data_IF_282143344273
#
_entry.id   IF_282143344273
#
_cell.length_a   1.000
_cell.length_b   1.000
_cell.length_c   1.000
_cell.angle_alpha   90.00
_cell.angle_beta   90.00
_cell.angle_gamma   90.00
#
_symmetry.space_group_name_H-M   'P 1'
#
loop_
_entity.id
_entity.type
_entity.pdbx_description
1 polymer ?
#
# COMPACT_ATOMS: atom_id res chain seq x y z
N UNK A 1 -29.43 42.71 23.82
CA UNK A 1 -28.56 44.21 24.42
C UNK A 1 -27.44 43.97 22.99
N UNK A 2 -28.09 45.54 22.31
CA UNK A 2 -27.59 46.06 20.99
C UNK A 2 -26.30 46.39 20.87
N UNK A 3 -25.28 46.01 20.00
CA UNK A 3 -23.85 46.21 19.83
C UNK A 3 -24.09 46.55 17.94
N UNK A 4 -23.94 47.54 17.55
CA UNK A 4 -23.57 47.99 16.03
C UNK A 4 -22.14 47.76 15.81
N UNK A 5 -22.13 47.47 14.76
CA UNK A 5 -20.86 47.70 13.53
C UNK A 5 -21.12 48.13 12.76
N UNK A 6 -21.29 49.50 12.19
CA UNK A 6 -20.29 50.04 11.01
C UNK A 6 -20.35 49.97 9.68
N UNK A 7 -21.15 50.01 8.74
CA UNK A 7 -21.15 49.41 7.42
C UNK A 7 -20.01 50.29 6.77
N UNK A 8 -19.25 49.98 6.24
CA UNK A 8 -18.02 50.82 5.37
C UNK A 8 -18.31 50.48 3.91
N UNK A 9 -18.90 51.34 2.92
CA UNK A 9 -19.11 51.20 1.71
C UNK A 9 -17.94 51.46 1.12
N UNK A 10 -17.43 50.59 0.16
CA UNK A 10 -16.67 50.40 -0.88
C UNK A 10 -17.34 50.68 -2.62
N UNK A 11 -17.15 50.85 -3.34
CA UNK A 11 -17.54 51.59 -4.11
C UNK A 11 -17.56 49.96 -5.10
N UNK A 12 -18.78 49.94 -5.82
CA UNK A 12 -18.93 48.82 -7.19
C UNK A 12 -17.71 48.48 -8.00
N UNK A 13 -17.51 47.42 -8.26
CA UNK A 13 -15.85 47.07 -9.35
C UNK A 13 -15.85 45.52 -9.54
N UNK A 14 -15.87 44.57 -8.45
CA UNK A 14 -15.72 43.50 -8.40
C UNK A 14 -16.99 42.24 -8.56
N UNK A 15 -17.21 41.44 -9.50
CA UNK A 15 -18.05 40.38 -9.21
C UNK A 15 -17.65 39.70 -8.12
N UNK A 16 -18.43 39.48 -7.06
CA UNK A 16 -18.73 38.38 -5.56
C UNK A 16 -18.20 37.27 -6.26
N UNK A 17 -16.42 36.69 -5.54
CA UNK A 17 -16.32 35.64 -6.21
C UNK A 17 -16.97 34.77 -5.16
N UNK A 18 -17.70 33.99 -5.81
CA UNK A 18 -18.45 33.02 -5.15
C UNK A 18 -17.36 31.81 -4.96
N UNK A 19 -17.27 32.17 -3.53
CA UNK A 19 -16.56 30.59 -2.89
C UNK A 19 -16.89 29.23 -3.54
N UNK A 20 -16.40 29.28 -4.62
CA UNK A 20 -17.09 27.54 -5.96
C UNK A 20 -15.56 26.30 -5.02
N UNK A 21 -16.45 26.26 -3.87
CA UNK A 21 -15.06 25.39 -3.85
C UNK A 21 -15.68 24.07 -4.84
N UNK A 22 -14.36 23.54 -5.48
CA UNK A 22 -14.54 22.45 -6.18
C UNK A 22 -15.15 21.35 -6.01
N UNK A 23 -15.83 20.09 -6.32
CA UNK A 23 -15.50 18.88 -5.85
C UNK A 23 -14.14 18.62 -5.40
N UNK A 24 -14.30 17.84 -4.13
CA UNK A 24 -12.58 17.24 -3.69
C UNK A 24 -12.05 16.51 -4.56
N UNK A 25 -12.69 15.61 -5.25
CA UNK A 25 -12.55 14.67 -6.59
C UNK A 25 -11.94 15.49 -7.85
N UNK A 26 -11.84 16.67 -7.82
CA UNK A 26 -11.58 17.61 -8.87
C UNK A 26 -10.36 18.88 -8.54
N UNK A 27 -9.80 18.65 -7.66
CA UNK A 27 -8.95 19.22 -6.90
C UNK A 27 -7.36 19.08 -7.16
N UNK A 28 -6.44 20.00 -7.44
CA UNK A 28 -5.01 19.88 -7.49
C UNK A 28 -4.71 20.10 -6.06
N UNK A 29 -4.19 19.36 -5.40
CA UNK A 29 -3.27 19.54 -3.84
C UNK A 29 -1.90 20.60 -3.64
N UNK A 30 -1.93 21.27 -2.91
CA UNK A 30 -0.64 22.01 -2.93
C UNK A 30 0.06 21.53 -1.56
N UNK A 31 1.53 20.92 -1.70
CA UNK A 31 2.66 20.31 -0.53
C UNK A 31 2.95 22.01 -0.44
N UNK A 32 4.13 22.40 -1.74
CA UNK A 32 4.67 23.68 -1.73
C UNK A 32 4.11 24.21 -2.82
N UNK A 33 4.13 25.76 -2.38
CA UNK A 33 3.45 26.72 -3.41
C UNK A 33 4.27 26.46 -5.14
N UNK A 34 4.01 26.54 -6.30
CA UNK A 34 4.23 26.30 -7.78
C UNK A 34 3.45 27.45 -8.48
N UNK A 35 4.59 27.89 -9.27
CA UNK A 35 4.23 29.12 -10.13
C UNK A 35 3.76 28.78 -11.64
N UNK A 36 2.74 27.87 -12.13
CA UNK A 36 2.47 27.57 -13.50
C UNK A 36 2.63 28.31 -14.41
N UNK A 37 3.15 29.70 -14.35
CA UNK A 37 3.42 30.81 -15.49
C UNK A 37 4.99 30.02 -15.98
N UNK A 38 5.55 29.73 -15.20
CA UNK A 38 7.10 29.90 -15.00
C UNK A 38 7.57 28.33 -15.36
N UNK A 39 6.95 27.16 -15.99
CA UNK A 39 6.67 25.93 -16.48
C UNK A 39 6.83 26.25 -17.73
N UNK A 40 7.75 25.35 -18.26
CA UNK A 40 7.96 25.36 -19.92
C UNK A 40 7.89 23.77 -20.58
N UNK A 41 8.42 23.03 -20.04
CA UNK A 41 7.48 21.35 -20.33
C UNK A 41 6.88 20.54 -19.60
N UNK A 42 5.97 19.92 -20.08
CA UNK A 42 5.03 19.00 -18.92
C UNK A 42 5.40 17.64 -19.87
N UNK A 43 6.07 16.75 -18.70
CA UNK A 43 7.05 15.57 -18.93
C UNK A 43 5.34 14.69 -18.63
N UNK A 44 4.95 13.51 -19.15
CA UNK A 44 4.12 12.60 -18.20
C UNK A 44 4.77 11.35 -18.53
N UNK A 45 4.20 10.27 -17.10
CA UNK A 45 4.43 8.74 -17.17
C UNK A 45 3.68 8.24 -18.16
N UNK A 46 3.24 7.29 -18.40
CA UNK A 46 2.38 6.18 -18.90
C UNK A 46 1.59 5.89 -17.85
N UNK A 47 2.01 4.35 -16.90
CA UNK A 47 1.39 3.66 -16.51
C UNK A 47 0.92 4.27 -15.04
N UNK A 48 -0.59 3.94 -14.54
CA UNK A 48 -0.82 4.53 -13.59
C UNK A 48 -0.98 6.43 -13.51
N UNK A 49 -0.71 6.50 -14.86
CA UNK A 49 -0.50 8.09 -14.81
C UNK A 49 -1.60 8.31 -16.45
N UNK A 50 -1.00 8.15 -17.31
CA UNK A 50 -2.12 8.30 -18.52
C UNK A 50 -2.86 7.24 -18.79
N UNK A 51 -2.49 6.01 -18.36
CA UNK A 51 -3.16 4.86 -19.21
C UNK A 51 -3.39 4.32 -17.51
N UNK A 52 -4.56 4.84 -16.62
CA UNK A 52 -5.37 3.89 -15.64
C UNK A 52 -5.56 2.61 -15.70
N UNK A 53 -4.79 1.60 -15.17
CA UNK A 53 -5.74 0.14 -15.62
C UNK A 53 -7.01 0.38 -14.34
N UNK A 54 -8.17 -0.54 -14.83
CA UNK A 54 -9.47 -1.03 -13.88
C UNK A 54 -8.88 -2.25 -13.10
N UNK A 55 -9.71 -1.38 -12.01
CA UNK A 55 -9.09 -2.41 -10.52
C UNK A 55 -10.60 -2.98 -9.97
N UNK A 56 -10.66 -3.98 -10.17
CA UNK A 56 -9.47 -4.88 -9.43
C UNK A 56 -9.30 -5.95 -10.82
N UNK A 57 -9.91 -5.80 -12.02
CA UNK A 57 -9.62 -6.89 -13.13
C UNK A 57 -7.96 -6.95 -13.63
N UNK A 58 -7.32 -5.84 -13.59
CA UNK A 58 -6.34 -5.91 -14.06
C UNK A 58 -4.94 -6.86 -12.86
N UNK A 59 -5.24 -6.54 -11.65
CA UNK A 59 -4.57 -7.06 -10.75
C UNK A 59 -4.78 -8.50 -10.32
N UNK A 60 -5.97 -8.88 -10.53
CA UNK A 60 -6.61 -10.27 -10.86
C UNK A 60 -5.73 -11.33 -12.02
N UNK A 61 -5.73 -10.19 -13.24
CA UNK A 61 -4.84 -10.61 -13.96
C UNK A 61 -3.64 -11.41 -13.50
N UNK A 62 -2.80 -9.78 -13.29
CA UNK A 62 -1.60 -10.59 -12.63
C UNK A 62 -1.39 -11.69 -11.44
N UNK A 63 -2.56 -11.72 -10.86
CA UNK A 63 -2.12 -12.48 -9.67
C UNK A 63 -2.48 -13.80 -10.10
N UNK A 64 -3.13 -13.98 -10.68
CA UNK A 64 -3.62 -15.69 -12.07
C UNK A 64 -2.26 -16.15 -12.89
N UNK A 65 -1.34 -15.09 -12.97
CA UNK A 65 -0.57 -15.05 -14.22
C UNK A 65 0.75 -15.69 -13.28
N UNK A 66 0.60 -15.08 -12.55
CA UNK A 66 1.82 -15.07 -10.58
C UNK A 66 1.74 -16.59 -10.37
N UNK A 67 0.39 -17.06 -10.10
CA UNK A 67 0.14 -18.33 -9.36
C UNK A 67 0.43 -19.36 -10.43
N UNK A 68 0.09 -19.35 -11.69
CA UNK A 68 0.64 -20.21 -12.91
C UNK A 68 2.54 -20.74 -12.99
N UNK A 69 2.78 -19.23 -12.89
CA UNK A 69 4.40 -19.23 -13.61
C UNK A 69 4.89 -20.24 -12.21
N UNK A 70 4.23 -19.83 -10.93
CA UNK A 70 5.33 -20.31 -9.83
C UNK A 70 4.93 -21.87 -9.74
N UNK A 71 3.79 -22.44 -9.83
CA UNK A 71 3.27 -23.70 -9.85
C UNK A 71 4.00 -24.55 -11.42
N UNK A 72 4.78 -23.60 -12.64
CA UNK A 72 5.41 -23.89 -13.67
C UNK A 72 7.12 -24.32 -12.61
N UNK A 73 7.44 -23.75 -11.80
CA UNK A 73 8.73 -23.61 -11.34
C UNK A 73 8.88 -24.14 -10.19
N UNK A 74 7.52 -24.87 -9.67
CA UNK A 74 7.25 -26.30 -9.10
C UNK A 74 7.21 -26.29 -7.54
N UNK A 75 6.37 -24.67 -7.82
CA UNK A 75 5.64 -24.75 -6.09
C UNK A 75 4.24 -25.80 -6.18
N UNK A 76 4.05 -25.80 -5.25
CA UNK A 76 2.48 -26.79 -4.39
C UNK A 76 1.50 -26.69 -5.85
N UNK A 77 0.71 -27.63 -6.15
CA UNK A 77 -0.68 -27.38 -7.52
C UNK A 77 -1.55 -26.60 -6.03
N UNK A 78 -1.60 -26.43 -5.57
CA UNK A 78 -2.54 -26.24 -4.00
C UNK A 78 -2.37 -24.41 -4.40
N UNK A 79 -1.82 -23.88 -5.01
CA UNK A 79 -1.43 -22.24 -4.64
C UNK A 79 -2.44 -21.89 -6.14
N UNK A 80 -2.86 -22.94 -6.89
CA UNK A 80 -3.18 -22.45 -7.59
C UNK A 80 -5.07 -21.65 -7.59
N UNK A 81 -5.51 -22.53 -6.36
CA UNK A 81 -6.92 -21.70 -5.62
C UNK A 81 -6.62 -21.07 -4.85
N UNK A 82 -5.43 -20.56 -5.24
CA UNK A 82 -5.21 -18.88 -4.68
C UNK A 82 -6.66 -17.75 -4.85
N UNK A 83 -7.19 -17.12 -4.34
CA UNK A 83 -8.02 -16.07 -4.99
C UNK A 83 -7.97 -14.76 -4.69
N UNK A 84 -7.53 -13.64 -5.30
CA UNK A 84 -7.42 -12.45 -5.39
C UNK A 84 -8.13 -11.26 -4.97
N UNK A 85 -7.99 -10.88 -3.48
CA UNK A 85 -8.88 -10.32 -2.52
C UNK A 85 -8.22 -8.42 -2.80
N UNK A 86 -9.00 -8.09 -3.32
CA UNK A 86 -8.63 -6.39 -3.13
C UNK A 86 -8.65 -5.53 -2.32
N UNK A 87 -9.34 -6.11 -1.00
CA UNK A 87 -9.51 -4.94 0.21
C UNK A 87 -8.48 -5.00 1.06
N UNK A 88 -7.53 -6.61 0.97
CA UNK A 88 -6.57 -6.60 1.57
C UNK A 88 -4.92 -6.03 1.41
N UNK A 89 -4.65 -6.01 0.21
CA UNK A 89 -3.44 -5.18 0.02
C UNK A 89 -3.99 -3.61 0.26
N UNK A 90 -2.89 -3.15 0.42
CA UNK A 90 -3.18 -1.67 1.02
C UNK A 90 -1.03 -1.06 0.21
N UNK A 91 -1.44 -0.27 -0.55
CA UNK A 91 0.20 0.73 -0.95
C UNK A 91 0.88 1.31 0.19
N UNK A 92 2.16 1.06 0.09
CA UNK A 92 3.51 1.72 1.37
C UNK A 92 3.46 0.77 2.05
N UNK A 93 3.04 -0.37 2.04
CA UNK A 93 3.31 -1.74 3.02
C UNK A 93 4.68 -2.12 2.75
N UNK A 94 5.59 -2.67 3.84
CA UNK A 94 6.93 -3.30 3.89
C UNK A 94 6.63 -4.50 3.77
N UNK A 95 7.55 -5.36 3.67
CA UNK A 95 7.47 -6.57 3.76
C UNK A 95 8.88 -6.92 3.79
N UNK A 96 8.73 -8.02 5.21
CA UNK A 96 10.22 -8.06 5.83
C UNK A 96 10.53 -9.75 5.27
N UNK A 97 11.41 -9.85 4.47
CA UNK A 97 11.83 -10.80 3.75
C UNK A 97 12.60 -12.10 4.60
N UNK A 98 13.01 -11.62 5.82
CA UNK A 98 13.42 -12.29 6.79
C UNK A 98 12.56 -13.40 7.81
N UNK A 99 11.38 -12.68 7.76
CA UNK A 99 10.49 -13.15 8.78
C UNK A 99 8.99 -13.05 8.17
N UNK A 100 9.05 -12.89 6.89
CA UNK A 100 7.67 -13.22 6.18
C UNK A 100 6.74 -12.60 6.85
N UNK A 101 6.56 -11.10 7.49
CA UNK A 101 5.95 -10.23 7.74
C UNK A 101 5.33 -8.78 7.01
N UNK A 102 4.31 -8.95 6.57
CA UNK A 102 4.01 -7.47 6.10
C UNK A 102 3.88 -6.64 7.10
N UNK A 103 4.15 -5.23 6.73
CA UNK A 103 4.44 -4.40 7.91
C UNK A 103 3.13 -2.83 7.33
N UNK A 104 3.20 -2.20 8.27
CA UNK A 104 2.78 -0.72 7.98
C UNK A 104 3.53 -0.23 8.86
N UNK A 105 4.34 0.93 8.24
CA UNK A 105 4.77 1.89 9.34
C UNK A 105 4.90 3.04 9.03
N UNK A 106 5.46 3.70 10.13
CA UNK A 106 5.16 5.36 9.52
C UNK A 106 6.27 6.00 9.48
N UNK A 107 6.91 6.88 9.04
CA UNK A 107 7.83 8.17 8.70
C UNK A 107 9.01 7.69 9.40
N UNK A 108 9.14 7.19 10.38
CA UNK A 108 10.46 7.04 11.52
C UNK A 108 10.63 5.25 11.34
N UNK A 109 10.05 4.57 11.22
CA UNK A 109 9.78 3.23 10.94
C UNK A 109 9.37 2.63 12.05
N UNK A 110 8.19 3.08 12.94
CA UNK A 110 7.74 2.24 13.88
C UNK A 110 6.39 1.55 13.39
N UNK A 111 6.53 0.55 13.74
CA UNK A 111 5.17 -0.70 13.02
C UNK A 111 4.08 -0.49 13.82
N UNK A 112 2.95 0.17 12.85
CA UNK A 112 1.27 0.42 13.68
C UNK A 112 0.81 -0.97 12.80
N UNK A 113 1.48 -1.61 12.21
CA UNK A 113 0.16 -2.70 11.89
C UNK A 113 1.12 -3.95 11.36
N UNK A 114 1.52 -5.18 11.79
CA UNK A 114 2.17 -6.04 11.49
C UNK A 114 0.91 -7.42 11.13
N UNK A 115 1.10 -8.48 9.75
CA UNK A 115 0.33 -9.42 9.67
C UNK A 115 1.33 -10.39 9.03
N UNK A 116 0.97 -11.44 9.78
CA UNK A 116 1.80 -12.52 8.80
C UNK A 116 0.61 -13.64 8.64
N UNK A 117 1.20 -13.85 6.93
CA UNK A 117 -0.09 -15.03 6.42
C UNK A 117 -1.29 -13.35 6.38
N UNK A 118 -2.24 -14.36 6.82
CA UNK A 118 -3.19 -13.63 7.14
C UNK A 118 -4.08 -12.85 8.38
N UNK A 119 -3.10 -12.99 9.65
CA UNK A 119 -2.77 -13.28 10.54
C UNK A 119 -2.20 -11.89 11.46
N UNK A 120 -3.16 -10.78 11.65
CA UNK A 120 -2.81 -9.77 12.47
C UNK A 120 -2.13 -10.02 13.70
N UNK A 121 -0.88 -9.77 13.88
CA UNK A 121 -0.26 -9.66 15.33
C UNK A 121 -0.73 -9.15 16.25
N UNK A 122 -0.57 -9.25 17.34
CA UNK A 122 -1.07 -8.24 18.47
C UNK A 122 0.28 -8.05 19.11
N UNK A 123 0.31 -6.39 19.56
CA UNK A 123 1.84 -5.47 19.93
C UNK A 123 2.73 -6.76 20.73
N UNK A 124 2.13 -7.57 21.83
CA UNK A 124 3.36 -8.49 22.48
C UNK A 124 4.51 -9.55 21.65
N UNK A 125 3.43 -9.88 20.78
CA UNK A 125 3.79 -10.53 19.80
C UNK A 125 5.15 -10.10 18.33
N UNK A 126 4.66 -8.94 17.88
CA UNK A 126 5.40 -7.77 17.24
C UNK A 126 6.59 -7.24 17.87
N UNK A 127 6.50 -7.01 19.68
CA UNK A 127 7.61 -6.75 20.47
C UNK A 127 8.71 -8.42 20.31
N UNK A 128 8.17 -9.28 20.48
CA UNK A 128 8.72 -10.17 20.93
C UNK A 128 10.12 -10.13 19.07
N UNK A 129 9.50 -10.29 18.10
CA UNK A 129 10.05 -10.14 16.69
C UNK A 129 10.52 -8.18 16.48
N UNK A 130 10.16 -7.86 17.15
CA UNK A 130 10.58 -6.58 16.69
C UNK A 130 11.27 -5.91 17.98
N UNK A 131 12.15 -5.90 18.61
CA UNK A 131 12.51 -5.60 19.95
C UNK A 131 12.75 -4.23 19.78
N UNK A 132 11.63 -3.36 20.58
CA UNK A 132 11.18 -1.93 20.14
C UNK A 132 10.43 -1.60 19.60
N UNK A 133 9.56 -2.29 18.43
CA UNK A 133 8.45 -2.24 17.76
C UNK A 133 8.70 -1.04 16.46
N UNK A 134 10.28 -1.39 16.39
CA UNK A 134 10.68 -0.70 14.86
C UNK A 134 11.56 -0.69 14.21
N UNK A 135 11.63 -1.06 12.89
CA UNK A 135 12.22 -1.22 11.90
C UNK A 135 13.24 -0.63 11.44
N UNK A 136 14.20 -0.53 10.82
CA UNK A 136 15.07 0.62 9.97
C UNK A 136 14.68 -0.08 8.72
N UNK A 137 14.78 1.12 7.81
CA UNK A 137 14.49 0.80 5.90
C UNK A 137 16.11 0.08 5.76
N UNK A 138 16.32 -1.33 5.36
CA UNK A 138 17.19 -1.91 4.86
C UNK A 138 16.42 -2.65 3.50
N UNK A 139 17.65 -2.20 2.31
CA UNK A 139 16.92 -2.69 1.09
C UNK A 139 17.15 -3.85 0.90
N UNK A 140 17.97 -4.67 2.03
CA UNK A 140 18.69 -5.70 1.49
C UNK A 140 17.42 -7.25 2.68
N UNK A 141 16.74 -6.07 3.24
CA UNK A 141 15.76 -6.91 4.02
C UNK A 141 14.33 -6.50 3.56
N UNK A 142 14.25 -5.36 3.66
CA UNK A 142 12.84 -4.72 3.36
C UNK A 142 12.37 -4.58 2.12
N UNK A 143 11.45 -5.19 1.52
CA UNK A 143 10.73 -4.84 0.24
C UNK A 143 9.79 -3.81 0.27
N UNK A 144 9.64 -2.61 -0.31
CA UNK A 144 8.82 -1.53 0.13
C UNK A 144 7.85 -1.42 -1.45
N UNK A 145 6.58 -1.77 -0.85
CA UNK A 145 5.25 -1.95 -1.71
C UNK A 145 5.06 -0.34 -2.70
N UNK A 146 5.52 0.34 -3.48
CA UNK A 146 5.47 1.73 -3.97
C UNK A 146 4.10 1.50 -4.95
N UNK A 147 4.43 1.25 -5.66
CA UNK A 147 3.63 1.06 -7.36
C UNK A 147 2.15 0.41 -7.34
N UNK A 148 1.39 0.43 -7.77
CA UNK A 148 0.32 -0.59 -7.82
C UNK A 148 0.09 -1.80 -8.11
N UNK A 149 1.51 -1.68 -9.26
CA UNK A 149 1.88 -2.74 -9.41
C UNK A 149 2.02 -4.04 -8.69
N UNK A 150 2.05 -3.32 -7.59
CA UNK A 150 2.80 -4.10 -6.44
C UNK A 150 1.39 -4.94 -5.46
N UNK A 151 0.23 -4.46 -5.46
CA UNK A 151 -0.89 -5.13 -5.01
C UNK A 151 -1.34 -6.67 -5.24
N UNK A 152 -1.41 -7.37 -6.12
CA UNK A 152 -1.56 -8.68 -6.50
C UNK A 152 -0.52 -9.55 -5.71
N UNK A 153 1.26 -8.87 -6.06
CA UNK A 153 2.25 -9.17 -5.44
C UNK A 153 2.42 -9.61 -3.88
N UNK A 154 1.72 -8.58 -3.18
CA UNK A 154 1.83 -8.15 -1.55
C UNK A 154 0.52 -8.97 -1.47
N UNK A 155 -0.59 -9.55 -1.94
CA UNK A 155 -1.64 -10.27 -1.73
C UNK A 155 -0.90 -11.86 -1.62
N UNK A 156 -0.37 -11.91 -2.56
CA UNK A 156 0.31 -13.52 -2.97
C UNK A 156 1.14 -13.55 -1.85
N UNK A 157 2.00 -12.93 -1.48
CA UNK A 157 2.58 -13.23 -0.46
C UNK A 157 2.11 -13.66 0.82
N UNK A 158 1.29 -12.92 1.09
CA UNK A 158 0.29 -13.19 2.30
C UNK A 158 -0.40 -14.38 2.44
N UNK A 159 -1.16 -14.76 0.83
CA UNK A 159 -1.31 -16.48 0.30
C UNK A 159 -0.22 -17.52 0.94
N UNK A 160 0.78 -17.04 0.40
CA UNK A 160 1.68 -17.90 0.40
C UNK A 160 2.50 -18.15 1.96
N UNK A 161 2.83 -17.32 2.42
CA UNK A 161 3.12 -17.48 3.91
C UNK A 161 1.50 -17.81 4.72
N UNK A 162 0.77 -17.81 4.74
CA UNK A 162 -0.56 -18.65 5.17
C UNK A 162 -0.29 -20.00 4.89
N UNK A 163 -0.56 -20.08 3.69
CA UNK A 163 -0.68 -21.53 3.16
C UNK A 163 0.10 -22.51 3.51
N UNK A 164 1.96 -22.07 3.59
CA UNK A 164 2.87 -23.06 4.43
C UNK A 164 2.89 -22.71 6.16
N UNK A 165 2.53 -21.70 6.59
CA UNK A 165 1.83 -22.02 7.70
C UNK A 165 1.26 -22.84 8.35
N UNK A 166 -0.43 -22.97 7.47
CA UNK A 166 -1.28 -23.94 7.96
C UNK A 166 -1.48 -25.26 6.83
N UNK A 167 -0.29 -25.63 6.44
CA UNK A 167 -0.08 -26.70 5.63
C UNK A 167 0.61 -27.93 6.62
N UNK A 168 0.29 -29.11 6.66
CA UNK A 168 0.87 -29.89 7.82
C UNK A 168 2.19 -30.70 7.62
N UNK A 169 2.10 -30.29 6.12
CA UNK A 169 3.13 -30.86 5.07
C UNK A 169 4.69 -29.99 5.73
N UNK A 170 4.40 -29.19 6.46
CA UNK A 170 5.75 -27.81 6.52
C UNK A 170 5.67 -27.74 7.71
N UNK A 171 7.25 -27.64 8.23
CA UNK A 171 6.86 -27.25 9.80
C UNK A 171 7.87 -25.78 9.33
N UNK A 172 7.09 -24.74 10.39
CA UNK A 172 7.94 -23.60 10.55
C UNK A 172 9.00 -23.68 10.95
N UNK A 173 9.99 -22.81 10.93
CA UNK A 173 11.19 -22.26 11.35
C UNK A 173 11.53 -21.10 11.43
N UNK A 174 12.91 -20.32 11.93
CA UNK A 174 12.83 -18.93 12.73
C UNK A 174 12.65 -18.11 11.33
N UNK A 175 12.95 -18.17 9.78
CA UNK A 175 13.06 -17.91 8.80
C UNK A 175 12.34 -18.27 7.16
N UNK A 176 11.65 -18.97 7.50
CA UNK A 176 10.46 -20.04 6.49
C UNK A 176 10.56 -21.46 6.88
N UNK A 177 10.30 -22.17 5.78
CA UNK A 177 9.24 -23.74 6.21
C UNK A 177 10.21 -24.51 5.49
N UNK A 178 10.41 -25.88 6.09
CA UNK A 178 11.05 -26.84 6.03
C UNK A 178 9.47 -27.98 5.16
N UNK A 179 10.38 -28.76 4.43
CA UNK A 179 9.22 -29.69 4.18
C UNK A 179 9.94 -31.15 4.77
N UNK A 180 8.74 -32.04 5.55
CA UNK A 180 9.39 -33.48 6.39
C UNK A 180 10.15 -32.74 7.69
N UNK A 181 10.37 -33.91 8.33
CA UNK A 181 11.27 -33.66 9.58
C UNK A 181 12.86 -33.39 9.01
#
# INVERSE_FOLDING_TARGET
MTTVASSVTVPNGGTPMKNRHRPVANRVFVNKSLHLDKIKFYGFDMDYTLAEYKSPEYEILGFDQVKTRLVEEGYPEAILDFEYDPDFPSRGLWFDTLLGNLLKVDAYGNILVCVHGFRFLKTQEIREKYPNGWIQLDDSRIYVVNTLFNLPETHFLACIVDYFTNSPEYIASEHGFKYGE
#
